data_IF_718236251493
#
_entry.id   IF_718236251493
#
_cell.length_a   1.000
_cell.length_b   1.000
_cell.length_c   1.000
_cell.angle_alpha   90.00
_cell.angle_beta   90.00
_cell.angle_gamma   90.00
#
_symmetry.space_group_name_H-M   'P 1'
#
loop_
_entity.id
_entity.type
_entity.pdbx_description
1 polymer ?
#
# COMPACT_ATOMS: atom_id res chain seq x y z
N UNK A 1 -16.13 8.18 -3.11
CA UNK A 1 -16.21 7.23 -3.90
C UNK A 1 -15.79 6.56 -2.36
N UNK A 2 -15.93 5.13 -2.48
CA UNK A 2 -15.55 4.13 -0.93
C UNK A 2 -13.98 4.18 -1.17
N UNK A 3 -13.18 4.07 0.20
CA UNK A 3 -12.19 4.01 0.39
C UNK A 3 -11.34 2.71 0.42
N UNK A 4 -10.25 1.85 -0.57
CA UNK A 4 -9.87 0.78 -0.87
C UNK A 4 -8.60 0.64 0.37
N UNK A 5 -8.77 -0.09 1.11
CA UNK A 5 -7.65 -0.57 2.22
C UNK A 5 -6.75 -1.69 1.83
N UNK A 6 -5.68 -1.27 2.07
CA UNK A 6 -4.25 -2.06 1.46
C UNK A 6 -3.72 -2.71 2.42
N UNK A 7 -3.30 -4.05 2.60
CA UNK A 7 -2.00 -4.39 3.48
C UNK A 7 -0.64 -5.48 2.68
N UNK A 8 0.31 -4.53 2.89
CA UNK A 8 1.17 -5.25 2.22
C UNK A 8 1.70 -6.83 2.40
N UNK A 9 2.21 -7.98 2.09
CA UNK A 9 2.57 -8.50 1.99
C UNK A 9 3.88 -9.11 1.57
N UNK A 10 5.15 -9.22 1.70
CA UNK A 10 5.96 -9.73 0.94
C UNK A 10 7.18 -9.39 1.84
N UNK A 11 8.17 -10.78 1.68
CA UNK A 11 9.65 -10.73 2.56
C UNK A 11 9.95 -9.54 2.13
N UNK A 12 10.58 -8.70 1.26
CA UNK A 12 11.37 -7.99 1.31
C UNK A 12 10.47 -6.26 1.18
N UNK A 13 11.66 -6.17 2.34
CA UNK A 13 10.92 -4.50 2.39
C UNK A 13 10.94 -3.25 1.17
N UNK A 14 11.93 -3.62 0.44
CA UNK A 14 12.04 -2.78 -0.74
C UNK A 14 11.09 -2.52 -1.75
N UNK A 15 10.35 -3.85 -2.04
CA UNK A 15 9.29 -3.60 -2.34
C UNK A 15 8.09 -3.11 -1.73
N UNK A 16 7.66 -2.97 -0.49
CA UNK A 16 6.44 -2.69 0.70
C UNK A 16 6.83 -1.29 0.24
N UNK A 17 8.39 -0.58 0.32
CA UNK A 17 8.40 1.03 0.18
C UNK A 17 7.97 1.32 -1.10
N UNK A 18 8.15 0.67 -2.21
CA UNK A 18 8.01 1.20 -3.67
C UNK A 18 6.28 0.86 -3.59
N UNK A 19 5.52 -0.32 -3.62
CA UNK A 19 4.08 -0.45 -3.38
C UNK A 19 3.62 0.93 -2.92
N UNK A 20 3.82 1.20 -1.61
CA UNK A 20 3.20 2.64 -0.75
C UNK A 20 3.21 3.65 -0.89
N UNK A 21 4.75 3.82 -2.29
CA UNK A 21 4.52 5.10 -2.62
C UNK A 21 3.56 5.30 -3.62
N UNK A 22 3.33 4.29 -4.23
CA UNK A 22 2.68 4.13 -5.94
C UNK A 22 1.04 4.03 -5.47
N UNK A 23 0.91 3.31 -4.23
CA UNK A 23 -0.76 3.05 -3.67
C UNK A 23 -0.72 4.13 -3.13
N UNK A 24 -0.56 5.12 -2.12
CA UNK A 24 -0.94 6.02 -1.44
C UNK A 24 -0.47 7.19 -2.59
N UNK A 25 -0.52 6.95 -3.86
CA UNK A 25 -0.63 8.24 -5.02
C UNK A 25 -2.03 8.36 -5.37
N UNK A 26 -2.94 7.00 -5.22
CA UNK A 26 -4.08 6.63 -5.92
C UNK A 26 -5.02 7.70 -5.26
N UNK A 27 -6.07 8.33 -5.45
CA UNK A 27 -6.85 9.18 -4.64
C UNK A 27 -7.86 8.19 -3.58
N UNK A 28 -8.23 7.30 -4.16
CA UNK A 28 -9.13 5.97 -3.22
C UNK A 28 -8.76 4.79 -2.51
N UNK A 29 -7.62 4.98 -2.45
CA UNK A 29 -6.98 3.80 -2.01
C UNK A 29 -5.57 4.57 -0.49
N UNK A 30 -5.52 3.52 0.40
CA UNK A 30 -4.74 3.86 2.16
C UNK A 30 -4.20 2.57 1.91
N UNK A 31 -2.56 2.48 1.78
CA UNK A 31 -1.59 1.33 3.01
C UNK A 31 -1.96 1.47 4.58
N UNK A 32 -2.82 0.71 4.79
CA UNK A 32 -3.58 0.62 6.50
C UNK A 32 -2.50 -0.28 6.97
N UNK A 33 -1.40 -1.32 6.87
CA UNK A 33 -0.43 -1.92 7.30
C UNK A 33 0.71 -2.61 6.51
N UNK A 34 1.25 -3.13 6.94
CA UNK A 34 2.54 -4.12 6.51
C UNK A 34 2.90 -5.51 7.07
N UNK A 35 3.31 -6.49 6.38
CA UNK A 35 4.00 -7.50 7.32
C UNK A 35 5.09 -8.16 5.96
#
# INVERSE_FOLDING_TARGET
MEQIHVFLADDHPVVREGLKVLINAQPDMEVIGEA
#
